data_IF_279565550866
#
_entry.id   IF_279565550866
#
_cell.length_a   1.000
_cell.length_b   1.000
_cell.length_c   1.000
_cell.angle_alpha   90.00
_cell.angle_beta   90.00
_cell.angle_gamma   90.00
#
_symmetry.space_group_name_H-M   'P 1'
#
loop_
_entity.id
_entity.type
_entity.pdbx_description
1 polymer ?
#
# COMPACT_ATOMS: atom_id res chain seq x y z
N UNK A 1 22.08 39.69 87.39
CA UNK A 1 20.89 40.20 88.35
C UNK A 1 19.86 39.88 87.36
N UNK A 2 19.18 38.95 87.50
CA UNK A 2 17.75 37.96 87.13
C UNK A 2 17.33 37.74 86.03
N UNK A 3 17.81 36.40 86.10
CA UNK A 3 16.62 36.53 84.79
C UNK A 3 15.69 35.34 85.03
N UNK A 4 14.34 34.80 84.18
CA UNK A 4 13.55 34.03 84.40
C UNK A 4 12.06 34.78 84.81
N UNK A 5 10.63 34.60 84.53
CA UNK A 5 10.40 33.84 84.20
C UNK A 5 9.18 33.84 83.07
N UNK A 6 8.80 33.10 81.72
CA UNK A 6 8.17 32.92 81.17
C UNK A 6 6.21 32.53 81.23
N UNK A 7 5.56 33.27 80.94
CA UNK A 7 4.25 32.21 80.61
C UNK A 7 3.38 32.54 79.01
N UNK A 8 3.39 31.18 78.92
CA UNK A 8 2.75 31.16 77.31
C UNK A 8 1.86 31.05 77.83
N UNK A 9 0.80 31.48 77.59
CA UNK A 9 -1.06 31.41 76.77
C UNK A 9 -0.92 31.40 75.58
N UNK A 10 -1.74 30.14 75.45
CA UNK A 10 -1.85 29.87 73.92
C UNK A 10 -3.35 30.44 73.10
N UNK A 11 -3.30 31.30 72.10
CA UNK A 11 -3.96 31.13 70.79
C UNK A 11 -3.78 31.65 69.43
N UNK A 12 -3.96 31.59 68.52
CA UNK A 12 -4.41 30.49 68.03
C UNK A 12 -3.75 30.59 66.35
N UNK A 13 -3.86 29.29 65.65
CA UNK A 13 -3.28 29.31 64.07
C UNK A 13 -4.59 29.92 63.32
N UNK A 14 -3.52 31.30 62.64
CA UNK A 14 -4.91 31.88 61.22
C UNK A 14 -4.29 31.20 60.08
N UNK A 15 -5.25 30.31 59.64
CA UNK A 15 -5.17 29.68 58.17
C UNK A 15 -5.59 30.57 57.40
N UNK A 16 -4.50 30.69 56.57
CA UNK A 16 -4.20 31.39 54.81
C UNK A 16 -5.40 31.47 54.58
N UNK A 17 -6.32 32.31 54.02
CA UNK A 17 -6.99 31.93 52.60
C UNK A 17 -6.86 31.65 51.29
N UNK A 18 -6.82 30.78 51.19
CA UNK A 18 -6.75 30.30 49.39
C UNK A 18 -7.84 31.46 48.61
N UNK A 19 -6.45 31.94 47.66
CA UNK A 19 -6.85 32.58 47.06
C UNK A 19 -7.79 32.47 45.52
N UNK A 20 -9.02 32.08 45.68
CA UNK A 20 -9.56 31.72 44.36
C UNK A 20 -9.73 32.53 43.29
N UNK A 21 -8.67 32.58 42.70
CA UNK A 21 -8.62 33.17 40.87
C UNK A 21 -9.69 32.91 40.22
N UNK A 22 -10.32 33.87 40.19
CA UNK A 22 -11.68 34.36 39.34
C UNK A 22 -11.15 33.47 37.65
N UNK A 23 -12.66 32.71 37.32
CA UNK A 23 -12.18 32.08 35.98
C UNK A 23 -12.04 32.58 34.78
N UNK A 24 -12.43 34.29 34.53
CA UNK A 24 -12.14 34.94 33.85
C UNK A 24 -10.69 35.04 33.43
N UNK A 25 -10.43 35.55 34.31
CA UNK A 25 -8.59 35.74 34.34
C UNK A 25 -7.39 34.46 33.76
N UNK A 26 -8.06 33.17 34.03
CA UNK A 26 -7.40 31.77 33.80
C UNK A 26 -7.54 31.66 31.99
N UNK A 27 -9.07 31.92 31.79
CA UNK A 27 -9.30 31.89 29.92
C UNK A 27 -8.69 32.89 29.36
N UNK A 28 -8.62 34.22 29.98
CA UNK A 28 -8.07 35.34 29.29
C UNK A 28 -6.27 34.90 29.18
N UNK A 29 -5.64 34.24 29.69
CA UNK A 29 -4.18 33.97 29.61
C UNK A 29 -4.35 32.58 28.48
N UNK A 30 -4.95 31.78 28.55
CA UNK A 30 -4.99 30.87 27.76
C UNK A 30 -5.63 31.30 26.18
N UNK A 31 -6.08 32.48 26.03
CA UNK A 31 -6.85 33.04 24.77
C UNK A 31 -5.68 33.72 24.43
N UNK A 32 -4.91 34.52 25.41
CA UNK A 32 -3.99 35.46 24.95
C UNK A 32 -2.16 34.19 24.56
N UNK A 33 -2.21 33.50 25.54
CA UNK A 33 -1.21 32.26 25.09
C UNK A 33 -1.58 31.94 23.57
N UNK A 34 -2.48 31.12 23.48
CA UNK A 34 -2.89 30.87 21.83
C UNK A 34 -3.01 31.84 20.90
N UNK A 35 -3.32 33.06 21.63
CA UNK A 35 -3.15 34.31 20.40
C UNK A 35 -1.91 34.19 19.93
N UNK A 36 -0.86 34.25 21.12
CA UNK A 36 0.91 34.44 20.57
C UNK A 36 1.18 33.40 19.62
N UNK A 37 0.80 32.06 19.88
CA UNK A 37 1.20 31.25 18.92
C UNK A 37 0.88 30.83 17.47
N UNK A 38 -0.57 31.35 17.47
CA UNK A 38 -1.12 31.74 16.09
C UNK A 38 0.17 32.77 15.39
N UNK A 39 -0.55 34.18 16.04
CA UNK A 39 -0.02 35.13 15.69
C UNK A 39 1.51 35.17 15.35
N UNK A 40 2.40 34.52 16.27
CA UNK A 40 3.97 34.12 15.88
C UNK A 40 4.20 33.04 14.53
N UNK A 41 3.15 32.10 14.25
CA UNK A 41 3.10 31.30 13.18
C UNK A 41 2.63 32.03 11.66
N UNK A 42 1.96 33.42 12.04
CA UNK A 42 1.14 34.03 10.78
C UNK A 42 2.78 35.29 10.73
N UNK A 43 3.21 35.60 11.58
CA UNK A 43 3.96 36.89 11.34
C UNK A 43 5.87 36.41 11.09
N UNK A 44 5.99 34.96 11.21
CA UNK A 44 7.16 34.29 10.74
C UNK A 44 6.99 33.29 9.91
N UNK A 45 5.99 33.54 9.42
CA UNK A 45 5.52 32.50 7.81
C UNK A 45 5.97 32.79 7.09
N UNK A 46 6.16 34.10 6.30
CA UNK A 46 6.76 34.30 5.32
C UNK A 46 8.14 33.82 5.05
N UNK A 47 9.08 34.05 6.65
CA UNK A 47 10.63 34.30 6.86
C UNK A 47 10.95 32.61 7.07
N UNK A 48 10.14 31.95 7.46
CA UNK A 48 10.70 30.09 7.69
C UNK A 48 10.06 29.71 5.93
N UNK A 49 9.34 30.60 5.27
CA UNK A 49 8.89 30.09 3.41
C UNK A 49 10.38 30.23 2.76
N UNK A 50 10.83 31.28 2.91
CA UNK A 50 12.27 32.00 2.69
C UNK A 50 13.46 31.45 2.99
N UNK A 51 13.35 30.73 4.46
CA UNK A 51 14.44 29.92 4.77
C UNK A 51 14.24 27.90 4.28
N UNK A 52 13.89 28.42 3.57
CA UNK A 52 13.65 26.28 3.17
C UNK A 52 15.12 26.24 2.23
N UNK A 53 16.15 27.35 2.09
CA UNK A 53 17.63 26.32 1.80
C UNK A 53 17.75 25.87 2.68
N UNK A 54 17.84 25.88 4.36
CA UNK A 54 18.09 25.03 5.24
C UNK A 54 17.61 23.99 5.85
N UNK A 55 17.06 23.19 5.05
CA UNK A 55 15.97 22.12 5.48
C UNK A 55 17.47 21.08 6.46
N UNK A 56 16.77 20.91 7.51
CA UNK A 56 17.83 19.95 8.00
C UNK A 56 17.78 18.99 7.50
N UNK A 57 19.30 17.96 8.00
CA UNK A 57 19.51 16.67 6.92
C UNK A 57 18.67 15.06 7.14
N UNK A 58 17.94 15.29 8.21
CA UNK A 58 16.58 14.62 8.48
C UNK A 58 15.76 14.58 7.33
N UNK A 59 15.25 16.10 7.00
CA UNK A 59 14.12 16.20 6.12
C UNK A 59 14.34 15.35 4.59
N UNK A 60 15.89 15.91 4.66
CA UNK A 60 16.42 15.62 3.28
C UNK A 60 16.27 14.21 3.25
N UNK A 61 16.87 13.55 4.01
CA UNK A 61 17.08 12.13 3.98
C UNK A 61 15.49 11.39 3.75
N UNK A 62 14.58 11.84 4.59
CA UNK A 62 13.21 11.92 4.34
C UNK A 62 12.55 11.36 3.17
N UNK A 63 12.93 12.86 2.80
CA UNK A 63 12.42 13.18 1.16
C UNK A 63 13.24 12.20 0.21
N UNK A 64 14.92 11.92 0.22
CA UNK A 64 15.15 10.85 -0.36
C UNK A 64 14.80 9.44 -0.42
N UNK A 65 14.30 9.26 0.80
CA UNK A 65 13.97 7.95 1.05
C UNK A 65 12.71 7.42 0.32
N UNK A 66 11.57 8.81 0.37
CA UNK A 66 10.20 8.50 0.05
C UNK A 66 10.33 8.51 -1.61
N UNK A 67 10.85 9.67 -1.83
CA UNK A 67 11.30 9.50 -3.12
C UNK A 67 11.57 8.51 -4.02
N UNK A 68 13.08 7.72 -3.28
CA UNK A 68 13.38 6.33 -3.55
C UNK A 68 12.41 5.16 -3.81
N UNK A 69 11.61 5.24 -2.80
CA UNK A 69 10.49 4.22 -2.78
C UNK A 69 9.26 4.47 -3.59
N UNK A 70 9.04 6.15 -3.77
CA UNK A 70 8.07 5.87 -4.63
C UNK A 70 8.70 5.99 -6.22
N UNK A 71 9.56 5.87 -6.34
CA UNK A 71 9.80 5.29 -7.54
C UNK A 71 10.59 3.52 -7.89
N UNK A 72 10.93 3.21 -7.00
CA UNK A 72 10.30 1.47 -6.49
C UNK A 72 9.19 1.09 -7.27
N UNK A 73 8.39 1.52 -6.51
CA UNK A 73 6.25 1.68 -6.74
C UNK A 73 6.34 1.34 -7.66
N UNK A 74 6.63 2.91 -8.31
CA UNK A 74 6.22 3.02 -10.20
C UNK A 74 6.96 1.95 -10.99
N UNK A 75 8.11 1.27 -10.56
CA UNK A 75 8.83 -0.06 -11.29
C UNK A 75 7.83 -1.27 -11.18
N UNK A 76 7.27 -1.35 -10.35
CA UNK A 76 6.49 -2.57 -9.93
C UNK A 76 4.82 -2.29 -11.06
N UNK A 77 4.71 -1.06 -11.08
CA UNK A 77 3.22 -0.62 -11.35
C UNK A 77 3.56 -1.45 -12.78
N UNK A 78 2.29 -2.14 -13.74
CA UNK A 78 2.19 -2.50 -14.99
C UNK A 78 1.72 -3.24 -14.87
N UNK A 79 1.65 -3.71 -16.37
CA UNK A 79 1.31 -5.44 -17.20
C UNK A 79 2.32 -6.31 -17.59
N UNK A 80 2.38 -7.32 -17.06
CA UNK A 80 3.38 -8.30 -17.12
C UNK A 80 3.30 -9.74 -17.60
N UNK A 81 3.44 -10.30 -18.70
CA UNK A 81 2.93 -11.35 -19.58
C UNK A 81 4.29 -12.04 -19.95
N UNK A 82 4.23 -13.25 -20.35
CA UNK A 82 5.27 -14.25 -21.04
C UNK A 82 5.46 -13.68 -22.54
N UNK A 83 4.58 -12.83 -23.02
CA UNK A 83 4.53 -12.64 -25.02
C UNK A 83 3.69 -10.76 -24.60
N UNK A 84 5.19 -10.21 -23.89
CA UNK A 84 5.00 -8.67 -24.52
C UNK A 84 5.28 -8.25 -25.49
N UNK A 85 3.77 -7.59 -26.21
CA UNK A 85 4.04 -6.98 -27.62
C UNK A 85 4.49 -5.65 -27.86
N UNK A 86 5.28 -5.24 -28.36
CA UNK A 86 5.75 -3.93 -29.11
C UNK A 86 7.56 -4.23 -28.79
N UNK A 87 8.15 -5.44 -27.91
CA UNK A 87 9.37 -5.27 -27.18
C UNK A 87 10.17 -5.47 -28.67
N UNK A 88 11.16 -5.00 -29.37
CA UNK A 88 12.38 -5.32 -29.96
C UNK A 88 13.18 -6.44 -29.52
N UNK A 89 13.67 -6.38 -28.21
CA UNK A 89 14.42 -7.31 -27.61
C UNK A 89 13.90 -8.35 -26.74
N UNK A 90 12.65 -9.15 -27.36
CA UNK A 90 11.95 -10.32 -26.24
C UNK A 90 12.91 -10.75 -26.10
N UNK A 91 13.83 -11.56 -27.42
CA UNK A 91 14.70 -12.99 -27.27
C UNK A 91 15.67 -12.94 -25.74
N UNK A 92 15.98 -11.35 -25.73
CA UNK A 92 17.20 -11.57 -24.80
C UNK A 92 16.91 -11.19 -23.25
N UNK A 93 15.73 -11.37 -22.84
CA UNK A 93 14.90 -10.97 -21.51
C UNK A 93 14.53 -12.51 -20.89
N UNK A 94 14.79 -13.90 -21.94
CA UNK A 94 14.27 -14.66 -21.49
C UNK A 94 13.05 -14.99 -20.79
N UNK A 95 12.13 -14.97 -21.27
CA UNK A 95 11.03 -15.57 -20.86
C UNK A 95 10.14 -16.61 -20.88
N UNK A 96 9.61 -17.00 -20.00
CA UNK A 96 8.79 -18.59 -19.66
C UNK A 96 7.77 -18.31 -20.65
N UNK A 97 7.90 -19.52 -21.49
CA UNK A 97 6.90 -20.37 -22.50
C UNK A 97 5.64 -20.56 -21.64
N UNK A 98 5.08 -19.45 -20.93
CA UNK A 98 3.98 -19.88 -20.13
C UNK A 98 2.34 -18.95 -20.46
N UNK A 99 1.20 -19.93 -20.30
CA UNK A 99 0.50 -18.71 -20.64
C UNK A 99 -0.13 -18.16 -19.15
N UNK A 100 0.43 -17.33 -18.74
CA UNK A 100 0.57 -16.67 -17.27
C UNK A 100 0.37 -14.93 -17.90
N UNK A 101 -0.22 -13.83 -17.04
CA UNK A 101 -0.20 -12.52 -17.20
C UNK A 101 -0.72 -12.24 -15.80
N UNK A 102 0.41 -10.67 -15.15
CA UNK A 102 -0.27 -10.50 -13.86
C UNK A 102 0.06 -8.65 -14.19
N UNK A 103 -1.01 -8.06 -13.76
CA UNK A 103 -1.34 -6.22 -13.73
C UNK A 103 -0.80 -6.80 -12.21
N UNK A 104 0.19 -5.30 -12.23
CA UNK A 104 0.43 -4.76 -10.77
C UNK A 104 0.55 -3.32 -10.12
N UNK A 105 -0.08 -3.27 -9.44
CA UNK A 105 -0.19 -1.67 -9.10
C UNK A 105 0.67 -1.55 -7.40
N UNK A 106 1.49 -1.01 -7.64
CA UNK A 106 2.40 -0.94 -6.41
C UNK A 106 2.17 0.79 -5.56
N UNK A 107 1.71 0.94 -4.35
CA UNK A 107 1.74 2.02 -3.62
C UNK A 107 1.67 1.60 -2.24
N UNK A 108 2.80 2.77 -2.36
CA UNK A 108 3.31 2.62 -0.27
C UNK A 108 3.91 1.78 0.22
N UNK A 109 4.61 0.59 -0.62
CA UNK A 109 5.13 -0.39 0.16
C UNK A 109 4.26 -1.60 -0.07
N UNK A 110 2.97 -1.39 -0.73
CA UNK A 110 1.98 -2.46 -0.60
C UNK A 110 1.83 -2.68 -2.23
N UNK A 111 1.64 -3.74 -2.71
CA UNK A 111 1.34 -3.86 -4.05
C UNK A 111 0.25 -5.18 -3.64
N UNK A 112 -0.80 -4.71 -4.87
CA UNK A 112 -2.29 -5.29 -5.31
C UNK A 112 -2.02 -5.11 -6.62
N UNK A 113 -2.70 -6.50 -7.25
CA UNK A 113 -2.78 -6.63 -8.40
C UNK A 113 -3.78 -8.19 -8.89
N UNK A 114 -3.37 -8.72 -10.06
CA UNK A 114 -4.42 -9.47 -10.68
C UNK A 114 -3.29 -10.66 -11.19
N UNK A 115 -3.53 -11.62 -11.31
CA UNK A 115 -3.04 -12.77 -11.78
C UNK A 115 -4.04 -13.49 -12.47
N UNK A 116 -3.61 -13.83 -13.70
CA UNK A 116 -4.62 -15.20 -14.61
C UNK A 116 -3.28 -15.84 -15.16
N UNK A 117 -3.99 -17.29 -14.88
CA UNK A 117 -3.30 -18.26 -15.65
C UNK A 117 -4.14 -19.54 -16.60
N UNK A 118 -3.82 -19.83 -17.31
CA UNK A 118 -5.07 -21.13 -18.03
C UNK A 118 -5.05 -21.86 -16.97
N UNK A 119 -4.13 -22.38 -16.25
CA UNK A 119 -5.07 -23.19 -15.22
C UNK A 119 -6.22 -22.44 -13.86
N UNK A 120 -5.93 -21.25 -13.83
CA UNK A 120 -6.84 -20.50 -13.01
C UNK A 120 -8.21 -20.69 -13.86
N UNK A 121 -8.15 -20.31 -15.05
CA UNK A 121 -9.25 -19.70 -16.12
C UNK A 121 -10.11 -21.07 -15.99
N UNK A 122 -9.41 -22.23 -16.50
CA UNK A 122 -10.07 -23.94 -16.18
C UNK A 122 -10.43 -24.52 -14.97
N UNK A 123 -9.82 -23.44 -14.09
CA UNK A 123 -10.39 -24.49 -12.61
C UNK A 123 -11.90 -23.27 -12.42
N UNK A 124 -11.57 -21.95 -12.66
CA UNK A 124 -12.70 -21.30 -12.08
C UNK A 124 -13.24 -20.26 -13.29
N UNK A 125 -13.47 -20.92 -14.35
CA UNK A 125 -13.69 -20.36 -15.69
C UNK A 125 -14.61 -18.71 -15.64
N UNK A 126 -15.32 -19.04 -14.32
CA UNK A 126 -16.38 -17.49 -14.48
C UNK A 126 -15.06 -16.13 -13.85
N UNK A 127 -14.27 -16.56 -13.70
CA UNK A 127 -13.23 -15.79 -13.06
C UNK A 127 -12.48 -15.21 -14.60
N UNK A 128 -12.02 -13.90 -14.56
CA UNK A 128 -10.97 -13.33 -15.38
C UNK A 128 -9.34 -13.35 -14.91
N UNK A 129 -9.56 -13.36 -13.72
CA UNK A 129 -8.40 -13.41 -13.12
C UNK A 129 -8.43 -13.31 -11.29
N UNK A 130 -7.45 -13.63 -10.71
CA UNK A 130 -7.52 -13.82 -9.31
C UNK A 130 -7.00 -12.74 -8.96
N UNK A 131 -7.04 -11.87 -7.44
CA UNK A 131 -6.34 -10.92 -6.75
C UNK A 131 -5.36 -10.90 -6.15
N UNK A 132 -4.23 -10.15 -6.21
CA UNK A 132 -3.12 -9.89 -5.48
C UNK A 132 -3.07 -9.02 -4.64
N UNK A 133 -2.49 -9.51 -3.12
CA UNK A 133 -2.09 -8.39 -2.42
C UNK A 133 -0.63 -8.54 -1.68
N UNK A 134 -0.07 -7.98 -1.28
CA UNK A 134 1.00 -8.20 -0.52
C UNK A 134 2.04 -6.51 -0.40
N UNK A 135 3.31 -7.09 -0.30
CA UNK A 135 4.02 -6.27 0.11
C UNK A 135 5.24 -5.80 -0.75
N UNK A 136 6.12 -4.74 -0.81
CA UNK A 136 7.21 -4.66 -1.70
C UNK A 136 8.34 -4.83 -0.74
N UNK A 137 9.37 -5.50 -0.99
CA UNK A 137 11.06 -4.67 -0.49
C UNK A 137 11.79 -5.05 -1.50
N UNK A 138 12.64 -3.72 -1.70
CA UNK A 138 13.35 -3.58 -2.61
C UNK A 138 12.96 -3.87 -4.19
N UNK A 139 13.66 -5.37 -4.26
CA UNK A 139 13.07 -6.18 -5.95
C UNK A 139 12.91 -7.13 -5.48
N UNK A 140 12.22 -7.52 -4.40
CA UNK A 140 11.12 -8.69 -3.66
C UNK A 140 10.14 -7.90 -3.24
N UNK A 141 9.14 -8.79 -4.11
CA UNK A 141 7.29 -8.94 -3.48
C UNK A 141 6.95 -10.23 -2.66
N UNK A 142 6.52 -9.85 -1.70
CA UNK A 142 5.52 -11.09 -1.18
C UNK A 142 4.20 -10.84 -1.88
N UNK A 143 3.09 -11.79 -2.40
CA UNK A 143 1.90 -12.06 -2.29
C UNK A 143 0.87 -13.01 -1.78
N UNK A 144 0.02 -12.85 -1.86
CA UNK A 144 -1.24 -13.88 -2.22
C UNK A 144 -2.18 -13.46 -2.69
N UNK A 145 -2.18 -14.73 -3.66
CA UNK A 145 -3.17 -14.57 -4.70
C UNK A 145 -4.52 -15.09 -3.74
N UNK A 146 -5.68 -14.49 -3.91
CA UNK A 146 -6.81 -14.58 -3.01
C UNK A 146 -8.37 -14.04 -4.14
N UNK A 147 -9.26 -14.59 -3.58
CA UNK A 147 -10.63 -14.05 -4.02
C UNK A 147 -11.59 -14.26 -2.72
N UNK A 148 -13.03 -13.66 -3.27
CA UNK A 148 -14.09 -14.07 -2.37
C UNK A 148 -14.91 -15.01 -3.20
N UNK A 149 -14.98 -15.95 -2.09
CA UNK A 149 -15.35 -17.66 -2.65
C UNK A 149 -16.65 -17.55 -1.89
N UNK A 150 -18.35 -17.71 -2.56
CA UNK A 150 -19.19 -18.02 -1.61
C UNK A 150 -19.51 -17.45 -0.42
N UNK A 151 -18.79 -15.79 -0.11
CA UNK A 151 -18.86 -14.45 0.50
C UNK A 151 -18.02 -14.67 1.58
N UNK A 152 -16.79 -15.76 1.07
CA UNK A 152 -15.47 -15.75 1.83
C UNK A 152 -14.65 -15.62 1.38
N UNK A 153 -13.30 -14.83 2.32
CA UNK A 153 -12.74 -14.52 1.43
C UNK A 153 -11.54 -15.59 1.60
N UNK A 154 -10.77 -16.33 0.23
CA UNK A 154 -10.31 -17.37 0.31
C UNK A 154 -8.65 -17.04 -0.47
N UNK A 155 -7.89 -17.43 0.52
CA UNK A 155 -6.52 -17.29 0.04
C UNK A 155 -5.95 -18.65 -0.88
N UNK A 156 -5.54 -18.71 -2.22
CA UNK A 156 -5.73 -20.05 -2.71
C UNK A 156 -3.75 -20.11 -3.14
N UNK A 157 -2.71 -18.89 -3.08
CA UNK A 157 -1.19 -19.63 -2.90
C UNK A 157 -0.71 -18.04 -2.31
N UNK A 158 0.13 -18.38 -1.70
CA UNK A 158 1.64 -17.52 -1.85
C UNK A 158 2.27 -17.30 -3.05
N UNK A 159 2.48 -16.15 -3.77
CA UNK A 159 4.07 -15.96 -4.55
C UNK A 159 4.84 -15.46 -4.27
N UNK A 160 5.95 -15.75 -4.22
CA UNK A 160 7.10 -14.50 -4.43
C UNK A 160 7.68 -14.43 -6.03
N UNK A 161 7.78 -12.78 -5.87
CA UNK A 161 7.78 -11.80 -7.29
C UNK A 161 9.27 -11.19 -6.47
N UNK A 162 9.91 -11.62 -8.22
CA UNK A 162 11.56 -10.83 -7.53
C UNK A 162 11.42 -10.17 -9.35
N UNK A 163 11.85 -8.84 -9.28
CA UNK A 163 11.68 -7.78 -10.20
C UNK A 163 13.05 -7.81 -10.38
N UNK A 164 13.60 -8.00 -11.66
CA UNK A 164 14.78 -7.79 -12.40
C UNK A 164 14.84 -6.46 -13.90
N UNK A 165 14.88 -5.16 -13.42
CA UNK A 165 14.66 -4.36 -14.24
C UNK A 165 12.83 -4.65 -14.64
N UNK A 166 12.66 -4.75 -16.55
CA UNK A 166 11.61 -5.02 -17.31
C UNK A 166 11.50 -6.55 -16.86
N UNK A 167 11.75 -7.42 -16.17
CA UNK A 167 11.28 -9.03 -16.35
C UNK A 167 10.91 -9.09 -14.91
N UNK A 168 9.90 -9.71 -14.22
CA UNK A 168 9.58 -10.00 -12.79
C UNK A 168 9.76 -11.80 -12.94
N UNK A 169 9.84 -12.30 -11.98
CA UNK A 169 10.16 -13.76 -11.65
C UNK A 169 9.28 -13.88 -10.68
N UNK A 170 8.14 -14.76 -11.44
CA UNK A 170 7.30 -15.40 -9.91
C UNK A 170 7.20 -16.91 -9.44
N UNK A 171 7.28 -17.01 -8.76
CA UNK A 171 7.36 -18.62 -7.65
C UNK A 171 6.23 -18.51 -6.25
N UNK A 172 5.82 -19.84 -7.28
CA UNK A 172 4.62 -20.06 -6.00
C UNK A 172 5.19 -20.90 -4.70
N UNK A 173 5.20 -20.10 -3.33
CA UNK A 173 5.66 -21.19 -2.14
C UNK A 173 4.96 -21.75 -1.37
N UNK A 174 3.65 -21.56 -1.67
CA UNK A 174 2.85 -22.25 -0.71
C UNK A 174 1.69 -22.34 -1.43
N UNK A 175 0.12 -23.29 -1.18
CA UNK A 175 -1.10 -23.28 -1.07
C UNK A 175 -1.33 -23.91 -2.46
N UNK A 176 -2.33 -23.88 -3.63
CA UNK A 176 -2.26 -24.06 -4.83
C UNK A 176 -1.70 -23.91 -6.23
N UNK A 177 -0.26 -24.86 -5.43
CA UNK A 177 0.36 -24.63 -6.66
C UNK A 177 0.68 -25.30 -8.21
N UNK A 178 -0.70 -26.07 -8.22
CA UNK A 178 -1.21 -26.81 -9.11
C UNK A 178 -1.57 -25.40 -10.13
N UNK A 179 -2.28 -24.41 -9.64
CA UNK A 179 -2.44 -23.15 -10.46
C UNK A 179 -1.39 -22.44 -11.18
N UNK A 180 -0.25 -22.50 -10.31
CA UNK A 180 0.94 -22.06 -11.19
C UNK A 180 1.78 -22.75 -11.83
N UNK A 181 2.69 -21.96 -12.88
CA UNK A 181 3.73 -22.82 -13.00
C UNK A 181 5.19 -22.83 -12.07
N UNK A 182 5.94 -23.50 -11.94
CA UNK A 182 6.76 -23.76 -11.27
C UNK A 182 7.70 -22.26 -11.14
N UNK A 183 8.29 -21.77 -11.92
CA UNK A 183 8.84 -20.56 -12.00
C UNK A 183 8.16 -19.80 -13.22
N UNK A 184 8.10 -18.57 -14.03
CA UNK A 184 7.36 -17.69 -14.59
C UNK A 184 8.14 -16.50 -14.44
N UNK A 185 8.91 -16.30 -15.84
CA UNK A 185 9.72 -14.95 -16.03
C UNK A 185 8.91 -14.36 -16.82
N UNK A 186 8.51 -13.21 -16.32
CA UNK A 186 7.51 -12.49 -17.14
C UNK A 186 8.42 -10.87 -17.65
N UNK A 187 7.84 -10.48 -18.78
CA UNK A 187 7.89 -9.27 -19.42
C UNK A 187 7.08 -8.08 -19.27
N UNK A 188 7.65 -6.99 -19.05
CA UNK A 188 6.86 -5.52 -18.82
C UNK A 188 6.19 -4.98 -19.92
N UNK A 189 5.17 -5.48 -20.28
CA UNK A 189 4.58 -4.20 -22.19
C UNK A 189 5.15 -2.98 -21.04
N UNK A 190 5.21 -2.10 -22.49
CA UNK A 190 5.44 -0.63 -22.47
C UNK A 190 4.10 -0.02 -22.36
N UNK A 191 3.95 0.69 -20.69
CA UNK A 191 2.85 0.82 -20.71
C UNK A 191 2.77 2.81 -21.18
N UNK A 192 1.47 2.89 -21.18
CA UNK A 192 1.32 4.52 -21.61
C UNK A 192 1.34 5.06 -19.87
N UNK A 193 2.62 6.25 -19.60
CA UNK A 193 2.90 7.22 -18.48
C UNK A 193 1.60 7.71 -17.16
N UNK A 194 1.56 7.10 -16.73
CA UNK A 194 0.50 7.70 -15.71
C UNK A 194 -1.11 7.37 -15.72
N UNK A 195 -1.03 5.91 -16.39
CA UNK A 195 -2.99 5.26 -16.05
C UNK A 195 -2.51 4.56 -14.95
N UNK A 196 -3.69 3.99 -14.56
CA UNK A 196 -3.53 2.40 -13.75
C UNK A 196 -4.03 1.78 -14.88
N UNK A 197 -2.88 0.52 -14.35
CA UNK A 197 -2.90 -0.52 -15.66
C UNK A 197 -4.10 -1.34 -15.56
N UNK A 198 -4.88 -1.50 -16.61
CA UNK A 198 -5.92 -2.46 -16.34
C UNK A 198 -5.67 -3.86 -16.97
N UNK A 199 -6.25 -4.91 -16.00
CA UNK A 199 -6.54 -6.17 -16.72
C UNK A 199 -6.77 -6.31 -17.61
N UNK A 200 -6.20 -7.87 -18.39
CA UNK A 200 -6.74 -8.13 -19.77
C UNK A 200 -7.78 -9.36 -18.83
N UNK A 201 -9.46 -8.35 -19.83
CA UNK A 201 -10.35 -9.06 -19.04
C UNK A 201 -10.86 -10.61 -20.11
N UNK A 202 -9.58 -10.37 -21.17
CA UNK A 202 -9.94 -11.40 -21.78
C UNK A 202 -9.06 -12.95 -22.26
N UNK A 203 -8.37 -12.78 -21.25
CA UNK A 203 -7.15 -14.00 -21.44
C UNK A 203 -8.14 -15.25 -20.94
N UNK A 204 -8.89 -15.44 -19.91
CA UNK A 204 -9.83 -16.40 -19.90
C UNK A 204 -11.01 -16.79 -20.80
N UNK A 205 -11.33 -15.92 -21.83
CA UNK A 205 -12.50 -15.55 -22.92
C UNK A 205 -12.92 -17.58 -23.27
N UNK A 206 -11.92 -18.25 -23.77
CA UNK A 206 -11.69 -19.33 -24.36
C UNK A 206 -12.33 -20.19 -23.06
N UNK A 207 -12.36 -20.28 -21.95
CA UNK A 207 -12.12 -21.43 -21.00
C UNK A 207 -14.01 -20.88 -20.63
N UNK A 208 -14.23 -19.68 -20.48
CA UNK A 208 -15.69 -19.51 -20.05
C UNK A 208 -16.79 -19.41 -21.39
N UNK A 209 -16.16 -19.79 -22.52
CA UNK A 209 -17.24 -19.88 -23.61
C UNK A 209 -17.10 -21.14 -23.61
N UNK A 210 -16.27 -22.02 -23.70
CA UNK A 210 -16.08 -23.60 -23.10
C UNK A 210 -17.33 -23.77 -21.93
N UNK A 211 -17.13 -23.33 -21.00
CA UNK A 211 -18.12 -23.76 -19.56
C UNK A 211 -19.37 -23.13 -20.34
N UNK A 212 -19.72 -22.12 -20.46
CA UNK A 212 -21.35 -21.60 -21.62
C UNK A 212 -21.91 -22.38 -22.05
N UNK A 213 -21.05 -22.86 -23.55
CA UNK A 213 -21.31 -23.71 -24.74
C UNK A 213 -21.94 -25.22 -24.14
N UNK A 214 -21.28 -25.27 -22.56
CA UNK A 214 -21.43 -26.80 -21.85
C UNK A 214 -22.66 -26.77 -21.28
N UNK A 215 -23.10 -25.44 -20.74
CA UNK A 215 -24.28 -24.82 -19.95
C UNK A 215 -25.85 -24.70 -20.98
N UNK A 216 -25.61 -24.96 -21.77
CA UNK A 216 -26.20 -24.51 -22.91
C UNK A 216 -27.33 -25.45 -23.35
N UNK A 217 -28.72 -25.23 -22.93
CA UNK A 217 -29.19 -26.72 -23.65
C UNK A 217 -29.56 -27.37 -24.92
N UNK A 218 -29.30 -28.51 -25.35
CA UNK A 218 -29.39 -28.98 -26.41
C UNK A 218 -30.62 -27.85 -26.94
N UNK A 219 -30.79 -28.06 -28.23
CA UNK A 219 -32.06 -27.51 -28.95
C UNK A 219 -32.88 -28.53 -28.93
N UNK A 220 -34.18 -29.20 -28.60
CA UNK A 220 -35.24 -29.58 -28.23
C UNK A 220 -35.11 -29.83 -29.77
N UNK A 221 -35.14 -31.81 -29.93
CA UNK A 221 -35.78 -31.70 -31.24
C UNK A 221 -36.87 -31.63 -31.44
N UNK A 222 -37.45 -30.32 -31.41
CA UNK A 222 -38.68 -30.56 -32.58
C UNK A 222 -39.04 -30.91 -33.68
N UNK A 223 -40.03 -32.26 -33.26
CA UNK A 223 -39.89 -33.28 -34.47
C UNK A 223 -42.19 -33.14 -34.31
#
# INVERSE_FOLDING_TARGET
MTRKSNNKANSPQQVAPTIKVPWYKQVWVVASATGVVVSAILLEGPTLLQNTRILPGEVRQTVSDFQSWAKEDSAWTGHWSSFPEGIVDMADMRLSDVDMQITLWASQGDIDGTIATKSICRSIPVLNYVLLRGEVSGNTAKVIAWDIVHGHKTDFAELKLVRDGEVVTVTPTSGRKDWFPTTARLGRHPGESGAEPEPDQTFCDEERKALFNKLRPSPANEG
#
